data_IF_030006169891
#
_entry.id   IF_030006169891
#
_cell.length_a   1.000
_cell.length_b   1.000
_cell.length_c   1.000
_cell.angle_alpha   90.00
_cell.angle_beta   90.00
_cell.angle_gamma   90.00
#
_symmetry.space_group_name_H-M   'P 1'
#
loop_
_entity.id
_entity.type
_entity.pdbx_description
1 polymer ?
#
# COMPACT_ATOMS: atom_id res chain seq x y z
N UNK A 1 3.89 5.18 -28.59
CA UNK A 1 3.97 5.64 -26.94
C UNK A 1 5.42 4.89 -26.90
N UNK A 2 6.32 5.82 -26.15
CA UNK A 2 7.68 5.88 -25.63
C UNK A 2 7.77 5.27 -24.41
N UNK A 3 8.48 4.11 -24.29
CA UNK A 3 9.00 3.66 -23.11
C UNK A 3 9.76 3.95 -22.25
N UNK A 4 9.69 4.12 -21.02
CA UNK A 4 9.94 5.01 -19.37
C UNK A 4 10.97 3.83 -19.05
N UNK A 5 12.37 4.21 -18.80
CA UNK A 5 12.88 3.12 -17.96
C UNK A 5 13.47 3.67 -16.59
N UNK A 6 13.53 2.38 -15.78
CA UNK A 6 13.57 2.18 -14.15
C UNK A 6 14.46 3.94 -13.98
N UNK A 7 15.41 3.18 -14.40
CA UNK A 7 16.75 4.11 -13.27
C UNK A 7 16.33 5.82 -13.94
N UNK A 8 15.70 6.48 -15.21
CA UNK A 8 15.87 7.63 -15.91
C UNK A 8 14.10 8.09 -15.11
N UNK A 9 13.14 7.04 -14.72
CA UNK A 9 12.05 8.11 -13.68
C UNK A 9 12.68 8.07 -12.22
N UNK A 10 13.23 7.16 -11.60
CA UNK A 10 13.77 7.48 -10.22
C UNK A 10 14.73 9.02 -10.06
N UNK A 11 15.33 8.92 -10.80
CA UNK A 11 16.77 10.32 -11.49
C UNK A 11 15.33 11.60 -11.27
N UNK A 12 14.37 11.08 -12.62
CA UNK A 12 13.46 12.26 -12.96
C UNK A 12 12.85 12.82 -11.57
N UNK A 13 12.63 11.70 -10.56
CA UNK A 13 11.53 11.88 -9.18
C UNK A 13 12.46 12.44 -8.20
N UNK A 14 13.37 11.48 -8.61
CA UNK A 14 14.46 12.76 -7.14
C UNK A 14 14.44 13.88 -7.14
N UNK A 15 14.78 14.54 -8.62
CA UNK A 15 15.35 15.78 -9.04
C UNK A 15 13.56 16.66 -8.80
N UNK A 16 12.90 15.71 -8.65
CA UNK A 16 11.76 16.83 -8.64
C UNK A 16 11.51 17.06 -6.99
N UNK A 17 11.59 16.25 -6.20
CA UNK A 17 11.42 16.30 -4.51
C UNK A 17 12.62 17.00 -4.49
N UNK A 18 13.73 16.93 -4.61
CA UNK A 18 15.29 17.97 -4.22
C UNK A 18 14.56 19.39 -4.25
N UNK A 19 14.17 19.61 -5.59
CA UNK A 19 13.41 20.72 -6.09
C UNK A 19 12.47 21.28 -4.84
N UNK A 20 12.00 20.75 -4.41
CA UNK A 20 10.87 20.95 -3.91
C UNK A 20 11.43 21.07 -2.23
N UNK A 21 12.49 21.22 -1.89
CA UNK A 21 13.48 20.88 -0.46
C UNK A 21 13.34 19.81 0.32
N UNK A 22 12.94 18.92 -0.67
CA UNK A 22 13.41 17.25 0.28
C UNK A 22 15.40 17.18 -0.01
N UNK A 23 15.74 16.48 1.39
CA UNK A 23 16.90 16.54 0.74
C UNK A 23 17.33 14.90 -0.04
N UNK A 24 18.40 15.19 -0.37
CA UNK A 24 18.50 13.83 -1.69
C UNK A 24 18.40 12.18 -1.22
N UNK A 25 18.73 12.08 -0.39
CA UNK A 25 18.61 10.28 0.65
C UNK A 25 16.90 10.22 0.39
N UNK A 26 16.12 11.55 1.19
CA UNK A 26 14.72 10.91 1.27
C UNK A 26 13.90 11.02 -0.19
N UNK A 27 14.37 12.10 -0.87
CA UNK A 27 13.80 11.71 -2.71
C UNK A 27 14.30 10.57 -2.87
N UNK A 28 15.63 10.35 -3.04
CA UNK A 28 15.31 8.66 -3.57
C UNK A 28 14.72 7.78 -2.69
N UNK A 29 14.45 7.87 -1.56
CA UNK A 29 13.26 6.96 -1.15
C UNK A 29 11.99 6.78 -1.44
N UNK A 30 11.61 8.12 -1.74
CA UNK A 30 10.47 8.21 -1.95
C UNK A 30 10.32 7.64 -3.57
N UNK A 31 11.07 8.32 -4.56
CA UNK A 31 10.52 8.26 -5.85
C UNK A 31 11.12 6.28 -6.04
N UNK A 32 12.13 5.89 -5.67
CA UNK A 32 12.51 4.50 -5.67
C UNK A 32 10.82 3.88 -5.69
N UNK A 33 10.54 4.12 -4.41
CA UNK A 33 9.05 3.27 -4.36
C UNK A 33 7.74 3.74 -5.21
N UNK A 34 7.61 4.77 -5.72
CA UNK A 34 6.69 5.34 -6.40
C UNK A 34 7.23 4.38 -7.79
N UNK A 35 8.48 4.89 -8.59
CA UNK A 35 8.39 4.45 -9.60
C UNK A 35 8.14 2.46 -9.85
N UNK A 36 8.92 1.50 -8.47
CA UNK A 36 8.65 0.51 -8.35
C UNK A 36 7.62 0.11 -8.48
N UNK A 37 6.58 0.94 -7.35
CA UNK A 37 4.91 0.17 -7.70
C UNK A 37 4.67 0.20 -8.72
N UNK A 38 4.67 1.39 -9.89
CA UNK A 38 4.18 1.54 -11.18
C UNK A 38 4.95 0.30 -11.58
N UNK A 39 5.87 0.08 -11.62
CA UNK A 39 6.47 -1.50 -12.63
C UNK A 39 6.00 -2.73 -12.31
N UNK A 40 5.52 -2.52 -10.67
CA UNK A 40 4.92 -3.71 -10.23
C UNK A 40 3.38 -3.52 -10.53
N UNK A 41 2.58 -2.95 -11.72
CA UNK A 41 1.14 -2.27 -11.80
C UNK A 41 0.49 -1.88 -10.92
N UNK A 42 0.99 -0.89 -10.34
CA UNK A 42 0.27 -0.31 -8.75
C UNK A 42 0.25 1.31 -9.08
N UNK A 43 0.31 1.76 -10.54
CA UNK A 43 -0.01 3.28 -10.72
C UNK A 43 -1.07 4.19 -9.97
N UNK A 44 -1.87 3.61 -9.06
CA UNK A 44 -2.80 4.43 -8.02
C UNK A 44 -1.35 4.65 -6.84
N UNK A 45 -0.29 3.87 -6.35
CA UNK A 45 0.50 4.17 -5.14
C UNK A 45 1.88 4.39 -6.28
N UNK A 46 1.82 4.48 -7.16
CA UNK A 46 3.14 5.06 -8.33
C UNK A 46 3.12 5.99 -8.58
N UNK A 47 3.92 6.25 -10.27
CA UNK A 47 4.13 7.73 -10.64
C UNK A 47 2.52 8.24 -10.79
N UNK A 48 1.16 8.20 -10.58
CA UNK A 48 0.51 9.28 -10.04
C UNK A 48 0.38 10.10 -8.94
N UNK A 49 1.36 9.58 -7.81
CA UNK A 49 1.34 10.05 -6.58
C UNK A 49 2.04 11.41 -6.60
N UNK A 50 3.74 11.34 -7.82
CA UNK A 50 4.39 12.64 -7.62
C UNK A 50 3.31 13.71 -7.55
N UNK A 51 2.67 13.95 -8.42
CA UNK A 51 1.74 15.22 -8.80
C UNK A 51 0.97 15.04 -7.09
N UNK A 52 0.58 14.60 -6.81
CA UNK A 52 -0.20 14.63 -5.58
C UNK A 52 0.94 14.94 -4.29
N UNK A 53 1.75 14.03 -4.18
CA UNK A 53 2.82 14.51 -2.98
C UNK A 53 3.62 15.52 -2.97
N UNK A 54 3.76 16.39 -4.21
CA UNK A 54 4.48 17.88 -4.49
C UNK A 54 3.16 18.50 -4.00
N UNK A 55 2.06 19.00 -4.18
CA UNK A 55 0.48 19.44 -3.82
C UNK A 55 1.04 19.54 -2.41
N UNK A 56 1.04 18.26 -1.82
CA UNK A 56 0.92 17.65 -0.41
C UNK A 56 1.99 18.85 0.13
N UNK A 57 2.83 18.56 -0.23
CA UNK A 57 4.41 19.86 0.26
C UNK A 57 3.88 20.74 0.61
N UNK A 58 3.27 21.19 -1.10
CA UNK A 58 3.68 22.95 -1.07
C UNK A 58 2.29 23.05 -0.23
N UNK A 59 0.94 22.84 0.17
CA UNK A 59 -0.08 22.42 1.26
C UNK A 59 0.18 23.06 2.35
N UNK A 60 1.94 22.70 2.80
CA UNK A 60 2.33 22.49 4.19
C UNK A 60 1.61 21.22 4.62
N UNK A 61 0.93 20.12 3.94
CA UNK A 61 0.08 19.03 4.94
C UNK A 61 0.85 18.09 5.09
N UNK A 62 2.68 17.91 4.13
CA UNK A 62 3.83 17.09 4.46
C UNK A 62 4.86 17.98 5.54
N UNK A 63 5.72 17.79 6.31
CA UNK A 63 6.99 18.10 6.91
C UNK A 63 8.03 17.73 6.15
N UNK A 64 9.05 17.81 5.40
CA UNK A 64 10.13 17.04 4.87
C UNK A 64 11.14 17.08 5.87
N UNK A 65 11.69 18.60 6.79
CA UNK A 65 11.65 17.91 7.92
C UNK A 65 11.65 18.01 8.84
N UNK A 66 10.32 17.10 9.72
CA UNK A 66 9.89 16.86 10.64
C UNK A 66 10.11 16.09 10.94
N UNK A 67 10.83 15.96 12.71
CA UNK A 67 11.63 15.06 13.43
C UNK A 67 11.09 13.84 13.54
N UNK A 68 11.67 12.59 12.99
CA UNK A 68 11.48 11.72 12.99
C UNK A 68 11.77 11.26 14.44
N UNK A 69 11.10 10.41 15.72
CA UNK A 69 11.45 10.51 17.24
C UNK A 69 11.02 8.62 17.36
N UNK A 70 12.11 7.61 17.81
CA UNK A 70 11.66 6.51 17.90
C UNK A 70 12.01 6.59 19.23
N UNK A 71 11.39 5.41 20.09
CA UNK A 71 11.20 4.89 21.22
C UNK A 71 11.06 3.13 21.16
N UNK A 72 12.41 2.41 21.66
CA UNK A 72 12.27 0.98 21.81
C UNK A 72 12.50 0.50 22.85
N UNK A 73 11.06 -0.15 23.56
CA UNK A 73 10.82 -0.78 24.40
C UNK A 73 10.67 -2.20 24.25
N UNK A 74 11.73 -3.30 24.54
CA UNK A 74 12.06 -4.39 24.16
C UNK A 74 11.67 -5.06 22.91
N UNK A 75 11.01 -5.54 22.24
CA UNK A 75 10.70 -5.48 21.10
C UNK A 75 9.53 -4.99 20.37
N UNK A 76 9.59 -3.93 21.25
CA UNK A 76 8.37 -2.69 20.23
C UNK A 76 8.74 -1.45 20.06
N UNK A 77 8.88 -1.20 18.98
CA UNK A 77 9.05 0.34 18.41
C UNK A 77 7.79 1.33 18.48
N UNK A 78 8.04 2.34 19.25
CA UNK A 78 7.03 3.33 18.66
C UNK A 78 7.90 4.96 18.28
N UNK A 79 7.32 5.14 17.23
CA UNK A 79 7.39 5.67 16.69
C UNK A 79 6.11 7.09 16.38
N UNK A 80 7.11 8.38 16.28
CA UNK A 80 6.17 9.29 15.82
C UNK A 80 7.06 9.89 14.40
N UNK A 81 6.07 9.95 13.48
CA UNK A 81 6.62 10.78 12.11
C UNK A 81 7.00 11.74 12.05
N UNK A 82 6.55 12.55 13.00
CA UNK A 82 6.88 14.06 12.72
C UNK A 82 6.24 14.69 11.23
N UNK A 83 4.60 14.24 11.17
CA UNK A 83 4.44 14.50 9.78
C UNK A 83 5.27 14.26 8.39
N UNK A 84 6.18 14.04 8.00
CA UNK A 84 7.43 13.53 7.57
C UNK A 84 6.65 12.79 6.30
N UNK A 85 7.22 12.74 5.71
CA UNK A 85 6.95 11.93 4.16
C UNK A 85 7.12 10.30 4.62
N UNK A 86 5.57 10.04 4.49
CA UNK A 86 4.88 8.55 4.99
C UNK A 86 6.03 7.18 4.84
N UNK A 87 6.33 7.85 2.94
CA UNK A 87 7.59 6.70 2.80
C UNK A 87 8.80 6.68 3.11
N UNK A 88 9.38 7.54 3.66
CA UNK A 88 10.63 7.80 4.34
C UNK A 88 10.55 7.13 5.93
N UNK A 89 9.29 7.26 6.78
CA UNK A 89 9.33 7.25 7.73
C UNK A 89 9.20 6.02 8.13
N UNK A 90 8.15 5.01 7.08
CA UNK A 90 7.93 3.49 6.90
C UNK A 90 9.26 2.82 6.69
N UNK A 91 10.02 3.40 5.80
CA UNK A 91 11.04 2.60 5.36
C UNK A 91 12.46 2.57 6.45
N UNK A 92 12.67 3.59 7.03
CA UNK A 92 13.49 3.71 7.92
C UNK A 92 12.99 2.67 8.97
N UNK A 93 11.56 2.66 9.59
CA UNK A 93 11.11 1.74 10.73
C UNK A 93 11.46 0.53 10.65
N UNK A 94 10.83 0.04 9.24
CA UNK A 94 10.80 -1.43 8.74
C UNK A 94 11.82 -1.97 8.27
N UNK A 95 13.37 -0.74 8.08
CA UNK A 95 14.82 -1.52 8.07
C UNK A 95 15.09 -1.66 9.58
N UNK A 96 14.96 -0.70 11.01
CA UNK A 96 15.01 -1.27 11.83
C UNK A 96 14.54 -2.07 12.46
N UNK A 97 13.35 -2.30 12.35
CA UNK A 97 12.47 -3.63 13.13
C UNK A 97 13.34 -4.80 12.72
N UNK A 98 13.71 -5.00 11.35
CA UNK A 98 14.22 -6.39 10.74
C UNK A 98 15.59 -6.43 11.56
N UNK A 99 16.45 -4.80 11.98
CA UNK A 99 17.36 -5.41 12.76
C UNK A 99 17.37 -5.78 14.51
N UNK A 100 16.35 -5.07 14.92
CA UNK A 100 15.72 -5.39 16.19
C UNK A 100 14.74 -6.73 16.25
N UNK A 101 14.40 -7.60 15.11
CA UNK A 101 14.10 -9.19 15.10
C UNK A 101 15.14 -9.83 15.15
N UNK A 102 16.44 -9.77 14.87
CA UNK A 102 17.55 -10.52 14.72
C UNK A 102 17.92 -10.84 16.44
N UNK A 103 17.54 -10.19 17.40
CA UNK A 103 17.27 -10.17 19.08
C UNK A 103 16.26 -10.62 19.37
N UNK A 104 14.84 -10.73 18.91
CA UNK A 104 13.51 -11.17 19.68
C UNK A 104 12.94 -11.97 18.18
N UNK A 105 12.22 -12.65 18.81
CA UNK A 105 11.51 -13.86 17.99
C UNK A 105 10.26 -13.10 17.22
N UNK A 106 9.72 -12.21 18.48
CA UNK A 106 8.92 -11.30 17.15
C UNK A 106 9.04 -9.84 17.46
N UNK A 107 8.71 -9.02 16.65
CA UNK A 107 8.86 -7.54 17.33
C UNK A 107 7.68 -6.90 16.19
N UNK A 108 7.48 -5.33 17.19
CA UNK A 108 6.53 -4.80 16.55
C UNK A 108 6.99 -3.39 16.46
N UNK A 109 6.58 -2.47 15.59
CA UNK A 109 6.54 -0.82 15.46
C UNK A 109 4.67 -0.51 15.11
N UNK A 110 4.73 0.38 15.82
CA UNK A 110 3.90 1.08 16.14
C UNK A 110 3.89 3.07 15.31
N UNK A 111 3.37 3.27 14.50
CA UNK A 111 3.76 4.31 13.97
C UNK A 111 2.64 5.40 13.99
N UNK A 112 2.53 6.95 14.59
CA UNK A 112 1.86 7.63 14.37
C UNK A 112 2.17 8.84 13.47
N UNK A 113 1.12 9.71 13.28
CA UNK A 113 1.93 11.23 12.92
C UNK A 113 2.58 10.77 11.59
N UNK A 114 2.20 9.80 10.57
CA UNK A 114 2.73 9.02 9.64
C UNK A 114 1.74 9.52 8.06
N UNK A 115 2.53 10.43 7.27
CA UNK A 115 1.92 10.44 5.82
C UNK A 115 1.87 9.41 5.19
N UNK A 116 0.60 9.34 3.95
CA UNK A 116 0.65 7.69 3.33
C UNK A 116 1.90 7.13 2.63
N UNK A 117 2.03 6.01 3.23
CA UNK A 117 2.89 5.63 3.61
C UNK A 117 3.61 4.72 1.41
N UNK A 118 2.44 4.79 0.81
CA UNK A 118 2.38 3.80 -0.50
C UNK A 118 2.10 2.57 -0.49
N UNK A 119 2.37 1.73 -1.48
CA UNK A 119 2.25 0.75 -1.31
C UNK A 119 2.81 -0.47 0.34
N UNK A 120 1.98 -1.47 0.73
CA UNK A 120 2.82 -2.43 1.16
C UNK A 120 3.47 -3.29 1.13
N UNK A 121 3.58 -3.79 -0.08
CA UNK A 121 4.43 -4.69 -0.88
C UNK A 121 5.47 -4.26 -0.58
N UNK A 122 6.09 -2.73 -1.08
CA UNK A 122 7.43 -2.02 -0.47
C UNK A 122 8.23 -2.89 0.76
N UNK A 123 7.07 -2.58 2.04
CA UNK A 123 7.50 -3.00 3.46
C UNK A 123 7.40 -4.20 3.47
N UNK A 124 6.36 -5.21 3.18
CA UNK A 124 6.30 -6.61 3.82
C UNK A 124 7.17 -7.51 3.27
N UNK A 125 7.78 -7.06 1.76
CA UNK A 125 8.62 -7.76 1.06
C UNK A 125 10.37 -7.87 1.59
N UNK A 126 10.75 -6.76 2.24
CA UNK A 126 11.99 -6.45 2.66
C UNK A 126 12.05 -7.67 3.97
N UNK A 127 11.46 -7.65 4.83
CA UNK A 127 11.53 -9.13 6.02
C UNK A 127 11.99 -9.91 5.46
N UNK A 128 10.58 -10.41 3.82
CA UNK A 128 10.48 -11.90 3.73
C UNK A 128 11.91 -11.59 2.61
N UNK A 129 12.72 -11.15 1.93
CA UNK A 129 13.49 -11.42 1.50
C UNK A 129 14.87 -11.65 2.49
N UNK A 130 15.34 -11.75 4.23
CA UNK A 130 15.76 -11.78 4.83
C UNK A 130 15.06 -12.98 5.98
N UNK A 131 15.04 -13.79 5.41
CA UNK A 131 14.25 -15.25 6.39
C UNK A 131 13.34 -15.03 7.37
N UNK A 132 12.36 -13.91 7.11
CA UNK A 132 11.48 -12.83 8.06
C UNK A 132 10.30 -13.13 7.58
N UNK A 133 8.88 -13.50 8.16
CA UNK A 133 7.24 -13.08 8.07
C UNK A 133 7.27 -11.75 8.75
N UNK A 134 6.49 -10.79 7.66
CA UNK A 134 5.90 -9.76 7.94
C UNK A 134 4.57 -9.62 7.96
N UNK A 135 4.07 -8.69 8.97
CA UNK A 135 2.28 -7.97 8.99
C UNK A 135 2.50 -7.04 8.48
N UNK A 136 1.50 -6.30 7.88
CA UNK A 136 1.53 -4.84 7.62
C UNK A 136 0.10 -4.58 7.91
N UNK A 137 -0.49 -3.37 8.63
CA UNK A 137 -2.01 -2.90 9.01
C UNK A 137 -1.68 -1.54 8.94
N UNK A 138 -2.59 -1.10 8.07
CA UNK A 138 -2.42 0.74 7.94
C UNK A 138 -4.30 1.10 8.15
N UNK A 139 -4.06 2.06 8.78
CA UNK A 139 -5.78 2.69 8.63
C UNK A 139 -5.23 4.02 8.07
N UNK A 140 -6.75 4.87 7.66
CA UNK A 140 -6.38 6.23 7.43
C UNK A 140 -7.21 7.27 8.32
N UNK A 141 -6.63 8.08 8.94
CA UNK A 141 -7.76 9.16 9.95
C UNK A 141 -7.90 10.47 9.06
N UNK A 142 -7.95 10.16 7.81
CA UNK A 142 -8.37 11.06 7.07
C UNK A 142 -10.06 11.70 6.80
N UNK A 143 -10.98 12.24 7.45
CA UNK A 143 -12.20 12.22 7.47
C UNK A 143 -12.88 12.25 6.17
N UNK A 144 -12.19 12.72 5.10
CA UNK A 144 -12.52 13.18 4.08
C UNK A 144 -12.75 12.06 3.41
N UNK A 145 -11.79 11.02 3.39
CA UNK A 145 -11.76 9.73 2.97
C UNK A 145 -12.60 8.37 3.45
N UNK A 146 -13.94 8.86 3.75
CA UNK A 146 -14.96 8.25 4.42
C UNK A 146 -15.87 7.30 3.00
N UNK A 147 -14.96 6.33 2.11
CA UNK A 147 -15.90 5.74 1.31
C UNK A 147 -15.98 4.57 1.18
N UNK A 148 -15.79 3.88 2.44
CA UNK A 148 -16.60 2.49 2.47
C UNK A 148 -17.17 2.33 3.09
N UNK A 149 -18.33 1.62 2.94
CA UNK A 149 -19.77 1.53 3.83
C UNK A 149 -19.47 0.70 4.51
N UNK A 150 -20.03 0.61 5.73
CA UNK A 150 -19.76 -0.72 6.69
C UNK A 150 -21.27 -1.83 6.58
N UNK A 151 -21.14 -2.92 7.16
CA UNK A 151 -21.52 -4.03 5.91
C UNK A 151 -22.89 -3.60 6.99
N UNK A 152 -24.32 -3.78 5.84
CA UNK A 152 -25.50 -3.24 5.17
C UNK A 152 -26.00 -1.81 5.62
N UNK A 153 -25.09 -1.03 5.33
CA UNK A 153 -24.81 0.22 5.33
C UNK A 153 -24.82 1.04 4.70
N UNK A 154 -25.38 2.20 3.92
CA UNK A 154 -25.47 3.06 2.71
C UNK A 154 -24.60 4.09 2.49
N UNK A 155 -23.94 4.08 3.79
CA UNK A 155 -22.89 5.39 3.84
C UNK A 155 -21.44 5.14 4.08
N UNK A 156 -20.59 6.32 3.41
CA UNK A 156 -19.31 5.75 3.96
C UNK A 156 -18.86 6.16 5.14
N UNK A 157 -18.61 5.30 5.69
CA UNK A 157 -18.22 5.51 7.49
C UNK A 157 -16.31 5.20 7.18
N UNK A 158 -16.09 4.83 6.70
CA UNK A 158 -15.17 3.94 6.84
C UNK A 158 -13.82 4.16 5.88
N UNK A 159 -12.53 4.27 5.44
CA UNK A 159 -11.62 4.05 4.73
C UNK A 159 -11.13 2.90 3.61
N UNK A 160 -10.71 3.11 2.71
CA UNK A 160 -10.12 1.43 2.56
C UNK A 160 -8.60 1.66 3.14
N UNK A 161 -8.99 0.02 4.05
CA UNK A 161 -7.51 -0.06 4.99
C UNK A 161 -7.34 -0.91 4.18
N UNK A 162 -5.34 -1.06 4.28
CA UNK A 162 -4.64 -2.44 3.85
C UNK A 162 -4.59 -3.27 4.40
N UNK A 163 -4.41 -4.45 4.41
CA UNK A 163 -3.47 -5.52 5.12
C UNK A 163 -2.57 -5.78 4.28
N UNK A 164 -1.27 -6.35 4.95
CA UNK A 164 -0.23 -7.02 4.00
C UNK A 164 0.09 -8.01 4.79
N UNK A 165 0.95 -8.78 4.01
CA UNK A 165 1.42 -10.48 4.77
C UNK A 165 2.92 -10.59 3.72
N UNK A 166 3.96 -10.53 4.01
CA UNK A 166 5.06 -11.22 3.38
C UNK A 166 6.05 -12.23 4.15
N UNK A 167 5.74 -13.38 3.36
CA UNK A 167 6.99 -14.29 3.77
C UNK A 167 8.25 -14.64 2.99
N UNK A 168 9.20 -15.60 3.06
CA UNK A 168 9.82 -16.24 2.05
C UNK A 168 9.32 -17.21 1.33
N UNK A 169 8.90 -17.12 0.12
CA UNK A 169 8.87 -18.77 -0.87
C UNK A 169 9.39 -19.84 -0.93
N UNK A 170 11.13 -19.37 -0.77
CA UNK A 170 12.00 -20.63 -1.48
C UNK A 170 12.09 -20.37 -3.14
N UNK A 171 11.35 -19.09 -3.69
CA UNK A 171 11.46 -18.92 -4.94
C UNK A 171 12.21 -17.14 -5.32
N UNK A 172 12.47 -16.60 -6.43
CA UNK A 172 13.29 -15.19 -6.61
C UNK A 172 12.05 -13.97 -5.59
N UNK A 173 11.06 -14.54 -5.46
CA UNK A 173 10.20 -13.60 -5.21
C UNK A 173 9.64 -13.95 -4.01
N UNK A 174 8.76 -13.28 -2.71
CA UNK A 174 8.25 -13.40 -2.15
C UNK A 174 6.95 -13.78 -2.07
N UNK A 175 6.27 -14.52 -1.22
CA UNK A 175 4.78 -14.24 -0.97
C UNK A 175 4.09 -13.05 -0.46
N UNK A 176 3.53 -12.59 -1.39
CA UNK A 176 2.73 -11.06 -0.30
C UNK A 176 1.68 -11.11 -0.74
N UNK A 177 0.63 -10.84 -0.08
CA UNK A 177 -0.49 -10.52 0.47
C UNK A 177 -0.39 -8.79 0.90
N UNK A 178 -1.03 -7.34 -0.51
CA UNK A 178 -1.04 -6.46 -0.09
C UNK A 178 -2.65 -6.04 -1.03
N UNK A 179 -3.73 -6.09 0.13
CA UNK A 179 -4.64 -6.23 -0.49
C UNK A 179 -5.44 -4.90 0.31
N UNK A 180 -6.55 -4.32 0.20
CA UNK A 180 -7.52 -3.39 0.85
C UNK A 180 -8.49 -4.21 1.19
N UNK A 181 -9.46 -4.25 2.54
CA UNK A 181 -10.67 -4.39 2.84
C UNK A 181 -11.61 -4.23 2.13
N UNK A 182 -12.08 -3.50 0.78
CA UNK A 182 -12.95 -3.04 0.32
C UNK A 182 -13.07 -3.71 -0.96
N UNK A 183 -13.84 -3.68 -1.64
CA UNK A 183 -14.53 -4.84 -2.95
C UNK A 183 -13.25 -3.99 -4.29
N UNK A 184 -13.24 -3.07 -3.98
CA UNK A 184 -11.97 -2.33 -5.28
C UNK A 184 -11.50 -1.31 -4.85
N UNK A 185 -9.86 -1.16 -5.02
CA UNK A 185 -9.33 -0.17 -4.42
C UNK A 185 -9.67 1.08 -5.15
N UNK A 186 -9.97 2.73 -4.41
CA UNK A 186 -10.74 3.89 -4.90
C UNK A 186 -9.84 4.33 -5.90
N UNK A 187 -8.43 4.37 -6.00
CA UNK A 187 -7.79 4.75 -7.20
C UNK A 187 -8.02 3.85 -8.57
N UNK A 188 -8.50 2.61 -8.49
CA UNK A 188 -8.98 1.72 -9.74
C UNK A 188 -10.70 2.30 -10.05
N UNK A 189 -10.89 2.53 -9.19
CA UNK A 189 -12.84 2.81 -9.40
C UNK A 189 -12.53 4.72 -10.31
N UNK A 190 -11.44 5.23 -9.40
CA UNK A 190 -11.07 6.59 -10.47
C UNK A 190 -10.55 6.85 -11.75
N UNK A 191 -10.19 5.19 -12.24
CA UNK A 191 -9.45 5.31 -13.05
C UNK A 191 -10.63 4.71 -14.49
N UNK A 192 -11.28 3.79 -13.71
CA UNK A 192 -12.78 3.88 -14.41
C UNK A 192 -13.24 4.58 -14.82
N UNK A 193 -13.83 5.55 -14.20
CA UNK A 193 -14.13 7.07 -14.28
C UNK A 193 -14.01 7.63 -15.44
N UNK A 194 -12.78 8.04 -15.17
CA UNK A 194 -11.81 8.49 -15.91
C UNK A 194 -11.72 8.48 -17.46
N UNK A 195 -11.89 7.31 -17.57
CA UNK A 195 -12.21 6.35 -19.04
C UNK A 195 -13.30 6.23 -19.56
N UNK A 196 -14.50 6.41 -18.76
CA UNK A 196 -16.18 6.26 -18.94
C UNK A 196 -16.27 5.13 -18.94
N UNK A 197 -15.97 3.77 -18.01
CA UNK A 197 -16.21 2.90 -18.28
C UNK A 197 -17.24 2.33 -16.87
N UNK A 198 -17.71 1.15 -17.20
CA UNK A 198 -18.27 0.26 -16.31
C UNK A 198 -17.46 -0.41 -15.13
N UNK A 199 -17.66 -0.29 -13.71
CA UNK A 199 -16.80 -0.77 -13.64
C UNK A 199 -17.10 -2.90 -13.23
N UNK A 200 -16.24 -3.71 -13.43
CA UNK A 200 -16.79 -4.88 -13.83
C UNK A 200 -17.38 -5.92 -13.25
N UNK A 201 -17.81 -5.45 -11.80
CA UNK A 201 -18.61 -5.81 -10.99
C UNK A 201 -18.95 -4.91 -10.32
N UNK A 202 -20.36 -4.95 -9.51
CA UNK A 202 -21.40 -4.00 -8.91
C UNK A 202 -20.78 -4.17 -7.23
N UNK A 203 -19.19 -3.22 -6.85
CA UNK A 203 -18.51 -3.15 -6.26
C UNK A 203 -19.24 -1.61 -5.43
N UNK A 204 -20.20 -0.52 -5.62
CA UNK A 204 -20.26 0.46 -4.99
C UNK A 204 -21.98 0.70 -4.61
N UNK A 205 -22.22 0.88 -3.59
CA UNK A 205 -23.86 1.34 -3.23
C UNK A 205 -24.01 2.73 -3.67
N UNK A 206 -24.84 3.17 -4.18
CA UNK A 206 -25.51 4.62 -4.37
C UNK A 206 -25.98 5.16 -3.20
N UNK A 207 -26.27 6.55 -2.79
CA UNK A 207 -26.62 7.14 -1.62
C UNK A 207 -28.32 6.40 -0.87
N UNK A 208 -29.05 5.41 -1.86
CA UNK A 208 -30.71 4.82 -1.80
C UNK A 208 -29.72 3.36 -1.39
N UNK A 209 -28.28 2.94 -1.05
CA UNK A 209 -27.97 1.25 -1.06
C UNK A 209 -28.43 0.62 -2.19
N UNK A 210 -28.49 1.59 -3.08
CA UNK A 210 -28.82 0.09 -4.51
C UNK A 210 -27.43 0.14 -5.02
N UNK A 211 -26.95 -1.38 -5.02
CA UNK A 211 -25.56 -1.80 -5.96
C UNK A 211 -25.39 -1.35 -7.03
N UNK A 212 -23.75 -0.98 -7.43
CA UNK A 212 -24.08 -0.22 -8.72
C UNK A 212 -22.51 -0.84 -9.71
N UNK A 213 -22.39 -0.62 -10.87
CA UNK A 213 -21.06 -0.48 -11.34
C UNK A 213 -20.85 0.56 -12.27
N UNK A 214 -21.37 1.76 -11.80
CA UNK A 214 -21.76 2.90 -12.28
C UNK A 214 -20.29 4.06 -11.36
N UNK A 215 -18.91 4.22 -11.52
CA UNK A 215 -18.09 4.57 -10.79
C UNK A 215 -18.37 6.13 -10.58
N UNK A 216 -19.23 6.84 -11.34
CA UNK A 216 -19.76 8.40 -11.05
C UNK A 216 -20.14 8.31 -9.68
N UNK A 217 -20.97 7.28 -9.26
CA UNK A 217 -22.12 7.42 -8.14
C UNK A 217 -21.10 7.25 -6.88
N UNK A 218 -19.67 7.28 -6.55
CA UNK A 218 -18.76 7.62 -6.00
C UNK A 218 -18.44 8.69 -6.00
N UNK A 219 -18.05 9.60 -6.77
CA UNK A 219 -17.90 10.67 -6.55
C UNK A 219 -18.74 12.22 -7.18
N UNK A 220 -20.07 12.10 -7.73
CA UNK A 220 -20.96 13.10 -7.79
C UNK A 220 -21.46 13.17 -6.76
N UNK A 221 -23.02 14.41 -6.28
CA UNK A 221 -23.51 14.45 -5.32
C UNK A 221 -24.13 13.36 -4.95
N UNK A 222 -24.10 12.41 -5.70
CA UNK A 222 -24.74 10.89 -4.81
C UNK A 222 -24.57 10.08 -3.63
N UNK A 223 -23.25 11.02 -3.11
CA UNK A 223 -22.38 9.89 -1.50
C UNK A 223 -22.50 8.84 -1.86
N UNK A 224 -21.86 8.41 -2.77
CA UNK A 224 -21.77 6.39 -2.95
C UNK A 224 -20.80 6.44 -1.98
N UNK A 225 -20.87 4.73 -1.78
CA UNK A 225 -19.98 4.39 -0.89
C UNK A 225 -19.38 2.91 -1.70
N UNK A 226 -18.24 2.47 -1.53
CA UNK A 226 -17.65 1.12 -1.83
C UNK A 226 -17.64 0.31 -0.65
N UNK A 227 -18.06 -0.61 -1.32
CA UNK A 227 -18.72 -2.29 -0.85
C UNK A 227 -17.31 -2.72 0.35
N UNK A 228 -17.10 -3.50 1.22
CA UNK A 228 -16.39 -3.94 1.78
C UNK A 228 -16.18 -4.98 1.04
N UNK A 229 -14.47 -5.54 1.24
CA UNK A 229 -14.29 -7.27 0.07
C UNK A 229 -14.97 -8.33 0.60
N UNK A 230 -15.15 -9.05 -0.62
CA UNK A 230 -15.69 -10.29 -0.39
C UNK A 230 -17.39 -10.58 -0.77
N UNK A 231 -17.79 -9.08 -1.53
CA UNK A 231 -19.13 -9.17 -2.46
C UNK A 231 -20.39 -9.62 -1.46
N UNK A 232 -21.16 -10.69 -1.31
CA UNK A 232 -22.35 -10.79 -1.33
C UNK A 232 -21.71 -11.23 0.53
N UNK A 233 -21.16 -11.78 0.81
CA UNK A 233 -20.17 -11.99 1.97
C UNK A 233 -18.97 -10.67 2.64
N UNK A 234 -19.62 -9.92 1.98
CA UNK A 234 -18.91 -8.44 2.64
C UNK A 234 -18.57 -8.31 4.18
N UNK A 235 -19.44 -8.92 5.05
CA UNK A 235 -19.46 -8.66 6.39
C UNK A 235 -17.96 -9.29 6.70
N UNK A 236 -17.05 -9.87 5.66
CA UNK A 236 -15.89 -10.76 6.44
C UNK A 236 -14.39 -9.46 6.35
N UNK A 237 -15.14 -8.92 5.10
CA UNK A 237 -13.98 -7.84 4.31
C UNK A 237 -14.65 -6.51 5.95
N UNK A 238 -15.39 -6.50 6.06
CA UNK A 238 -15.97 -5.55 7.29
C UNK A 238 -15.75 -5.95 8.51
N UNK A 239 -15.44 -6.98 8.92
CA UNK A 239 -14.63 -7.64 10.20
C UNK A 239 -13.23 -6.96 9.93
N UNK A 240 -12.35 -7.19 8.57
CA UNK A 240 -11.37 -7.07 8.42
C UNK A 240 -11.00 -5.49 8.68
N UNK A 241 -11.71 -5.09 8.04
CA UNK A 241 -11.33 -3.13 8.14
C UNK A 241 -11.70 -2.72 9.68
N UNK A 242 -12.63 -3.54 10.48
CA UNK A 242 -12.93 -3.22 11.89
C UNK A 242 -11.80 -3.56 12.87
N UNK A 243 -10.58 -4.86 12.33
CA UNK A 243 -9.47 -5.54 12.93
C UNK A 243 -8.31 -4.36 12.66
N UNK A 244 -8.24 -3.61 11.50
CA UNK A 244 -7.33 -3.22 11.21
C UNK A 244 -7.47 -1.88 11.62
N UNK A 245 -8.48 -1.33 11.63
CA UNK A 245 -8.84 -0.02 12.40
C UNK A 245 -8.13 0.36 13.84
N UNK A 246 -8.83 -0.90 14.82
CA UNK A 246 -7.86 -1.50 16.19
C UNK A 246 -6.57 -1.31 16.04
N UNK A 247 -6.03 -2.44 15.46
CA UNK A 247 -4.74 -2.15 15.28
C UNK A 247 -3.97 -0.90 14.99
N UNK A 248 -4.20 -0.09 13.76
CA UNK A 248 -3.31 0.62 13.05
C UNK A 248 -3.95 2.10 13.55
N UNK A 249 -5.16 2.26 13.97
CA UNK A 249 -5.69 3.68 14.15
C UNK A 249 -5.88 3.36 15.86
N UNK A 250 -6.27 2.60 16.44
CA UNK A 250 -6.21 2.89 17.90
C UNK A 250 -5.23 2.67 18.95
N UNK A 251 -4.82 1.17 18.25
CA UNK A 251 -3.11 0.72 19.03
C UNK A 251 -2.28 1.88 18.63
N UNK A 252 -1.80 2.04 17.62
CA UNK A 252 -0.67 3.55 17.35
C UNK A 252 -1.14 4.88 17.80
N UNK A 253 -2.30 5.07 18.54
CA UNK A 253 -2.83 6.45 18.72
C UNK A 253 -3.06 7.54 17.45
N UNK A 254 -2.80 6.51 16.43
CA UNK A 254 -2.99 7.76 15.67
C UNK A 254 -4.29 8.28 15.05
N UNK A 255 -4.99 7.67 15.88
CA UNK A 255 -7.10 8.01 15.49
C UNK A 255 -7.45 7.59 14.35
N UNK A 256 -8.95 7.44 14.39
CA UNK A 256 -9.93 7.10 13.85
C UNK A 256 -10.71 7.90 12.70
N UNK A 257 -10.82 7.60 11.20
CA UNK A 257 -11.58 8.19 10.41
C UNK A 257 -12.63 9.36 11.33
N UNK A 258 -13.38 8.90 12.10
CA UNK A 258 -14.39 9.88 12.50
C UNK A 258 -14.13 10.58 13.55
N UNK A 259 -12.78 11.16 13.90
CA UNK A 259 -11.99 12.09 14.85
C UNK A 259 -11.87 13.21 13.47
N UNK A 260 -12.51 14.31 14.56
CA UNK A 260 -12.59 15.77 13.40
C UNK A 260 -10.92 16.94 14.02
N UNK A 261 -9.85 16.56 13.44
CA UNK A 261 -8.58 16.68 13.92
C UNK A 261 -8.31 17.67 12.04
N UNK A 262 -8.59 17.32 10.85
CA UNK A 262 -8.43 18.11 10.00
C UNK A 262 -7.01 17.31 9.65
N UNK A 263 -6.64 16.36 9.88
CA UNK A 263 -5.10 16.37 9.96
C UNK A 263 -5.90 14.92 8.69
N UNK A 264 -4.24 14.51 7.97
CA UNK A 264 -4.16 13.73 7.14
C UNK A 264 -3.13 12.38 7.05
N UNK A 265 -3.27 11.42 7.27
CA UNK A 265 -2.09 10.34 7.75
C UNK A 265 -2.27 8.62 7.81
N UNK A 266 -1.62 8.41 7.95
CA UNK A 266 -1.43 6.23 8.97
C UNK A 266 -1.20 6.49 9.61
N UNK A 267 -2.20 6.03 10.27
CA UNK A 267 -1.60 4.82 11.49
C UNK A 267 -1.32 3.22 10.97
N UNK A 268 0.24 2.98 11.66
CA UNK A 268 0.62 2.11 10.89
C UNK A 268 1.19 1.26 11.81
N UNK A 269 0.90 -0.06 11.25
CA UNK A 269 1.32 -1.62 12.77
C UNK A 269 2.25 -2.17 12.02
N UNK A 270 3.33 -2.33 12.13
CA UNK A 270 4.18 -3.64 11.61
C UNK A 270 4.53 -4.51 12.52
N UNK A 271 4.47 -5.89 12.33
CA UNK A 271 4.68 -7.16 12.90
C UNK A 271 5.83 -7.72 12.54
N UNK A 272 7.32 -8.05 12.67
CA UNK A 272 7.81 -9.18 11.92
C UNK A 272 8.04 -10.28 13.35
N UNK A 273 8.56 -11.56 12.79
CA UNK A 273 8.68 -12.82 13.22
C UNK A 273 9.29 -13.44 12.37
N UNK A 274 10.62 -13.65 13.64
CA UNK A 274 11.77 -14.35 12.73
C UNK A 274 11.83 -15.96 12.48
N UNK A 275 12.18 -16.13 11.49
CA UNK A 275 11.66 -17.69 11.24
C UNK A 275 12.71 -19.22 12.22
N UNK A 276 13.91 -18.34 12.03
CA UNK A 276 14.91 -19.35 12.55
C UNK A 276 14.93 -19.48 14.24
N UNK A 277 14.11 -18.80 14.93
CA UNK A 277 13.85 -18.53 16.05
C UNK A 277 12.22 -19.53 16.42
N UNK A 278 11.87 -20.02 15.54
CA UNK A 278 10.95 -20.92 15.77
C UNK A 278 11.33 -22.47 15.43
N UNK A 279 11.63 -22.22 14.05
CA UNK A 279 11.88 -23.38 13.22
C UNK A 279 13.32 -23.41 12.51
N UNK A 280 14.01 -24.46 11.91
CA UNK A 280 14.89 -24.26 10.76
C UNK A 280 14.22 -23.94 9.63
N UNK A 281 14.86 -22.77 9.08
CA UNK A 281 14.94 -22.24 7.32
C UNK A 281 14.58 -22.87 6.62
N UNK A 282 15.68 -24.33 6.43
CA UNK A 282 15.65 -24.68 5.20
C UNK A 282 14.37 -26.21 5.44
N UNK A 283 14.01 -26.55 6.72
CA UNK A 283 12.71 -26.89 7.05
C UNK A 283 11.25 -26.05 6.48
N UNK A 284 11.74 -24.73 7.08
CA UNK A 284 10.22 -23.97 6.45
C UNK A 284 10.52 -23.58 5.13
N UNK A 285 11.61 -23.23 4.15
CA UNK A 285 11.70 -23.47 2.97
C UNK A 285 10.63 -24.56 1.99
N UNK A 286 11.22 -25.62 2.64
CA UNK A 286 11.19 -27.13 1.84
C UNK A 286 9.45 -27.22 2.40
N UNK A 287 8.79 -26.81 3.36
CA UNK A 287 7.89 -26.96 3.93
C UNK A 287 6.47 -26.32 2.76
N UNK A 288 6.88 -24.99 2.49
CA UNK A 288 6.30 -23.82 1.99
C UNK A 288 6.56 -24.50 0.75
N UNK A 289 7.27 -24.66 -0.27
CA UNK A 289 7.85 -25.01 -1.50
C UNK A 289 6.96 -26.11 -1.54
N UNK A 290 6.97 -27.13 -1.05
CA UNK A 290 6.16 -28.43 -0.88
C UNK A 290 4.53 -27.64 -0.93
N UNK A 291 4.17 -27.07 -0.37
CA UNK A 291 2.73 -26.60 -0.25
C UNK A 291 2.21 -26.20 -1.44
N UNK A 292 3.31 -25.03 -1.95
CA UNK A 292 3.08 -24.47 -3.12
C UNK A 292 3.38 -24.92 -4.80
N UNK A 293 3.91 -25.81 -4.55
CA UNK A 293 3.84 -27.18 -5.23
C UNK A 293 2.25 -27.53 -5.36
N UNK A 294 1.89 -28.36 -4.45
CA UNK A 294 0.80 -28.42 -4.16
C UNK A 294 -0.53 -27.79 -4.69
N UNK A 295 -0.54 -26.48 -4.47
CA UNK A 295 -1.53 -25.60 -4.96
C UNK A 295 -1.39 -25.74 -6.48
N UNK A 296 -0.13 -25.26 -7.37
CA UNK A 296 0.09 -25.19 -8.44
C UNK A 296 0.05 -26.28 -9.13
N UNK A 297 -0.42 -27.46 -8.73
CA UNK A 297 -0.68 -28.35 -9.46
C UNK A 297 -2.14 -28.96 -9.64
N UNK A 298 -3.01 -27.85 -9.40
CA UNK A 298 -4.69 -27.78 -9.48
C UNK A 298 -5.01 -27.65 -11.13
N UNK A 299 -5.89 -28.90 -11.34
CA UNK A 299 -6.66 -28.17 -12.75
C UNK A 299 -6.88 -26.99 -12.70
N UNK A 300 -6.64 -25.76 -13.76
CA UNK A 300 -6.98 -24.87 -14.16
C UNK A 300 -8.13 -24.88 -15.22
N UNK A 301 -8.95 -23.56 -15.09
CA UNK A 301 -9.69 -23.56 -16.22
C UNK A 301 -9.29 -22.99 -17.66
N UNK A 302 -9.24 -23.50 -19.03
CA UNK A 302 -8.69 -22.99 -19.92
C UNK A 302 -7.50 -23.18 -20.42
N UNK A 303 -6.77 -23.92 -19.90
CA UNK A 303 -5.08 -23.80 -19.72
C UNK A 303 -4.57 -23.10 -18.75
N UNK A 304 -5.65 -21.84 -17.78
CA UNK A 304 -4.34 -21.00 -16.96
C UNK A 304 -3.12 -21.41 -16.38
N UNK A 305 -2.31 -20.87 -15.21
CA UNK A 305 -2.05 -20.86 -14.72
C UNK A 305 -2.25 -20.37 -13.18
N UNK A 306 -2.48 -21.47 -12.36
CA UNK A 306 -2.29 -20.87 -10.27
C UNK A 306 -1.30 -19.72 -10.34
N UNK A 307 -1.29 -18.53 -10.32
CA UNK A 307 -0.67 -17.69 -9.87
C UNK A 307 -0.78 -17.25 -8.12
N UNK A 308 0.41 -17.34 -7.38
CA UNK A 308 0.54 -16.73 -6.28
C UNK A 308 0.50 -15.41 -5.63
N UNK A 309 0.09 -15.04 -4.66
CA UNK A 309 0.31 -13.75 -3.99
C UNK A 309 1.70 -13.91 -4.12
N UNK A 310 2.23 -12.42 -5.22
CA UNK A 310 3.15 -11.63 -5.26
C UNK A 310 3.57 -12.37 -6.36
N UNK A 311 3.22 -13.38 -7.23
CA UNK A 311 4.11 -13.83 -8.31
C UNK A 311 4.08 -13.13 -9.63
N UNK A 312 2.36 -11.88 -9.55
CA UNK A 312 2.23 -11.59 -10.89
C UNK A 312 3.05 -10.04 -10.77
N UNK A 313 3.07 -9.64 -9.36
CA UNK A 313 4.13 -8.45 -9.18
C UNK A 313 5.27 -8.47 -9.38
N UNK A 314 5.81 -9.55 -9.17
CA UNK A 314 7.19 -9.93 -9.59
C UNK A 314 7.55 -10.26 -10.63
N UNK A 315 6.49 -10.69 -11.78
CA UNK A 315 6.90 -11.09 -12.52
C UNK A 315 6.65 -9.82 -14.30
N UNK A 316 5.55 -8.86 -13.29
CA UNK A 316 5.32 -7.74 -14.85
C UNK A 316 6.90 -6.98 -14.00
N UNK A 317 6.97 -6.93 -12.91
CA UNK A 317 8.19 -6.05 -12.57
C UNK A 317 9.45 -6.29 -13.20
N UNK A 318 9.93 -7.33 -13.08
CA UNK A 318 10.66 -8.01 -13.74
C UNK A 318 10.77 -7.74 -15.31
N UNK A 319 9.81 -7.80 -16.12
CA UNK A 319 9.32 -7.64 -17.67
C UNK A 319 9.38 -6.00 -17.66
N UNK A 320 9.16 -5.81 -16.82
CA UNK A 320 9.14 -3.52 -16.65
C UNK A 320 10.27 -3.12 -16.52
N UNK A 321 11.27 -3.75 -15.88
CA UNK A 321 12.35 -4.03 -15.64
C UNK A 321 13.61 -3.75 -16.86
N UNK A 322 12.92 -4.78 -17.33
CA UNK A 322 14.15 -5.33 -18.96
C UNK A 322 13.09 -4.35 -19.79
N UNK A 323 11.90 -4.02 -20.01
CA UNK A 323 11.50 -3.21 -21.68
C UNK A 323 11.11 -1.64 -21.14
N UNK A 324 11.04 -1.44 -19.92
CA UNK A 324 10.73 0.32 -19.80
C UNK A 324 8.95 0.18 -19.67
N UNK A 325 8.12 0.69 -19.25
CA UNK A 325 6.96 0.87 -18.96
C UNK A 325 6.10 2.30 -19.73
N UNK A 326 4.97 2.30 -20.40
CA UNK A 326 4.10 2.47 -20.58
C UNK A 326 3.33 4.08 -20.09
N UNK A 327 3.56 5.15 -19.86
CA UNK A 327 3.10 5.77 -19.09
C UNK A 327 1.26 6.26 -19.88
N UNK A 328 0.42 6.43 -19.41
CA UNK A 328 -0.94 6.58 -19.63
C UNK A 328 -0.28 8.45 -20.37
N UNK A 329 -1.47 8.49 -21.08
CA UNK A 329 -1.50 9.80 -21.42
C UNK A 329 -2.01 11.47 -20.22
N UNK A 330 -2.81 10.69 -20.08
CA UNK A 330 -3.43 11.28 -18.02
C UNK A 330 -2.43 11.49 -17.52
N UNK A 331 -1.60 10.44 -16.74
CA UNK A 331 -0.26 10.62 -16.11
C UNK A 331 0.56 11.24 -16.49
N UNK A 332 1.02 11.29 -18.21
CA UNK A 332 1.92 11.73 -18.52
C UNK A 332 2.12 13.48 -18.70
N UNK A 333 1.04 13.76 -18.71
CA UNK A 333 0.74 14.88 -18.67
C UNK A 333 0.55 15.68 -17.18
N UNK A 334 -0.21 15.23 -16.03
CA UNK A 334 0.38 15.75 -14.66
C UNK A 334 1.55 15.41 -14.36
N UNK A 335 2.63 14.70 -14.77
CA UNK A 335 4.07 14.63 -14.52
C UNK A 335 4.69 15.94 -15.64
N UNK A 336 4.21 15.95 -16.22
CA UNK A 336 4.71 16.76 -17.15
C UNK A 336 4.50 18.93 -16.59
N UNK A 337 3.42 18.89 -16.22
CA UNK A 337 2.78 20.59 -15.06
C UNK A 337 3.58 20.27 -13.98
N UNK A 338 4.06 19.32 -13.73
CA UNK A 338 4.76 19.70 -12.25
C UNK A 338 6.19 19.52 -12.87
N UNK A 339 7.04 19.63 -14.48
CA UNK A 339 8.37 19.62 -14.46
C UNK A 339 9.22 18.47 -14.16
N UNK A 340 8.33 16.87 -13.97
CA UNK A 340 8.50 15.49 -13.80
C UNK A 340 10.14 15.43 -14.33
N UNK A 341 9.99 15.68 -16.16
CA UNK A 341 11.45 15.05 -16.00
C UNK A 341 12.25 16.05 -16.96
N UNK A 342 12.46 16.86 -15.66
CA UNK A 342 13.64 17.96 -15.77
C UNK A 342 14.19 17.98 -15.10
#
# INVERSE_FOLDING_TARGET
MEKFKYKYLIKCGTNLFNRIGTCEVHSQIISEVLVRSSFCGHDSHGLQRFTEYKKLFEDKKISANGKITKKIVDNRMFVNGGNNWGIVVANEVINELIDLSNKHSICSALIKNCNHIGRLGEYISKPAMQKKICLAFVNSYDSNRKKVVPWLGVEGKLTPTPIGFGCPSGYKWPLMIDITTSAMPEGKIRDYMFNNKRLPEKCIVDKYGKFTNDPNKLYDDSNGAILPLGGIFGHKGYALTILIEILAGGLTSSGYVNEKNNKQGNGVFFIIIDIEKFINYEEFIYRTKSFIKYIKKTKTRENDKVLLPGEPEHNLFMQNKKNGIKISKRVLKNLEEVNFFI
#
